data_IF_347510066059
#
_entry.id   IF_347510066059
#
_cell.length_a   1.000
_cell.length_b   1.000
_cell.length_c   1.000
_cell.angle_alpha   90.00
_cell.angle_beta   90.00
_cell.angle_gamma   90.00
#
_symmetry.space_group_name_H-M   'P 1'
#
loop_
_entity.id
_entity.type
_entity.pdbx_description
1 polymer ?
#
# COMPACT_ATOMS: atom_id res chain seq x y z
N UNK A 1 10.65 -12.59 4.21
CA UNK A 1 11.00 -13.20 3.30
C UNK A 1 12.93 -13.64 3.31
N UNK A 2 13.34 -14.73 3.81
CA UNK A 2 14.26 -14.62 3.90
C UNK A 2 15.35 -14.51 2.60
N UNK A 3 16.05 -13.75 2.00
CA UNK A 3 17.22 -13.65 1.10
C UNK A 3 17.89 -14.83 0.87
N UNK A 4 17.31 -15.45 -0.45
CA UNK A 4 17.76 -16.64 -0.83
C UNK A 4 19.49 -16.11 -1.52
N UNK A 5 20.26 -16.77 -1.36
CA UNK A 5 21.68 -16.42 -2.39
C UNK A 5 21.23 -16.92 -3.83
N UNK A 6 21.82 -16.26 -4.75
CA UNK A 6 21.95 -16.65 -6.02
C UNK A 6 22.52 -18.07 -6.04
N UNK A 7 22.93 -18.96 -5.50
CA UNK A 7 23.22 -19.89 -5.53
C UNK A 7 21.69 -21.11 -5.56
N UNK A 8 21.35 -20.66 -4.08
CA UNK A 8 19.92 -21.23 -3.22
C UNK A 8 18.85 -21.37 -4.67
N UNK A 9 18.64 -20.03 -5.19
CA UNK A 9 17.88 -19.51 -6.70
C UNK A 9 18.11 -20.77 -7.86
N UNK A 10 19.22 -20.92 -7.50
CA UNK A 10 19.89 -22.03 -9.01
C UNK A 10 19.23 -23.00 -8.76
N UNK A 11 19.70 -23.25 -7.13
CA UNK A 11 19.05 -25.45 -6.62
C UNK A 11 17.72 -25.55 -6.73
N UNK A 12 16.61 -24.05 -6.21
CA UNK A 12 15.62 -24.12 -6.09
C UNK A 12 15.13 -24.36 -7.92
N UNK A 13 15.82 -23.44 -8.76
CA UNK A 13 15.21 -23.92 -9.73
C UNK A 13 15.54 -25.02 -10.33
N UNK A 14 16.84 -26.13 -10.46
CA UNK A 14 16.73 -27.19 -10.67
C UNK A 14 16.00 -27.94 -10.23
N UNK A 15 15.37 -28.13 -8.97
CA UNK A 15 14.44 -28.77 -8.02
C UNK A 15 12.96 -28.75 -8.82
N UNK A 16 12.91 -27.58 -8.91
CA UNK A 16 11.25 -27.42 -9.81
C UNK A 16 11.54 -28.02 -10.24
N UNK A 17 12.37 -28.17 -12.00
CA UNK A 17 12.25 -28.83 -13.27
C UNK A 17 12.17 -30.11 -12.88
N UNK A 18 13.48 -30.48 -12.28
CA UNK A 18 13.13 -32.16 -12.05
C UNK A 18 11.81 -32.46 -11.43
N UNK A 19 10.96 -31.86 -10.59
CA UNK A 19 9.69 -32.37 -9.90
C UNK A 19 8.70 -31.87 -11.39
N UNK A 20 8.24 -31.15 -12.24
CA UNK A 20 8.01 -30.96 -13.52
C UNK A 20 8.18 -32.38 -14.22
N UNK A 21 9.47 -32.57 -14.30
CA UNK A 21 10.26 -33.47 -14.85
C UNK A 21 9.35 -35.11 -14.60
N UNK A 22 9.20 -35.16 -13.24
CA UNK A 22 9.15 -36.77 -13.35
C UNK A 22 8.15 -36.87 -13.03
N UNK A 23 7.15 -35.73 -12.50
CA UNK A 23 5.84 -35.46 -12.67
C UNK A 23 4.98 -35.57 -14.45
N UNK A 24 5.60 -35.33 -15.36
CA UNK A 24 5.47 -35.27 -16.51
C UNK A 24 5.10 -37.28 -17.04
N UNK A 25 6.21 -37.69 -16.72
CA UNK A 25 6.73 -39.24 -17.14
C UNK A 25 5.67 -39.85 -16.50
N UNK A 26 5.23 -39.65 -14.94
CA UNK A 26 4.38 -40.69 -13.69
C UNK A 26 2.80 -40.19 -14.77
N UNK A 27 2.83 -38.86 -15.04
CA UNK A 27 1.25 -38.94 -15.59
C UNK A 27 1.51 -39.84 -16.85
N UNK A 28 1.98 -38.75 -17.92
CA UNK A 28 2.10 -39.34 -19.44
C UNK A 28 1.68 -41.06 -19.17
N UNK A 29 2.98 -41.81 -18.48
CA UNK A 29 2.91 -43.47 -18.61
C UNK A 29 1.54 -43.48 -18.01
N UNK A 30 0.65 -42.98 -16.96
CA UNK A 30 -0.58 -43.37 -16.06
C UNK A 30 -1.46 -43.14 -17.20
N UNK A 31 -1.52 -42.65 -18.15
CA UNK A 31 -2.51 -42.56 -18.48
C UNK A 31 -2.99 -43.08 -20.18
N UNK A 32 -1.17 -43.16 -21.01
CA UNK A 32 -1.07 -43.59 -22.25
C UNK A 32 -0.37 -44.74 -22.23
N UNK A 33 -0.19 -45.64 -20.99
CA UNK A 33 1.24 -46.90 -20.86
C UNK A 33 2.25 -46.74 -20.60
N UNK A 34 2.75 -47.37 -19.73
CA UNK A 34 4.17 -47.50 -19.03
C UNK A 34 5.34 -47.36 -20.27
N UNK A 35 6.28 -46.53 -20.72
CA UNK A 35 6.90 -46.30 -21.35
C UNK A 35 7.31 -44.79 -22.50
N UNK A 36 5.30 -44.48 -22.52
CA UNK A 36 4.46 -44.00 -23.79
C UNK A 36 5.57 -42.58 -23.35
N UNK A 37 5.87 -42.22 -22.20
CA UNK A 37 6.80 -40.56 -21.84
C UNK A 37 7.92 -40.90 -22.85
N UNK A 38 8.50 -41.59 -22.38
CA UNK A 38 9.72 -42.18 -22.83
C UNK A 38 10.07 -41.83 -25.11
N UNK A 39 9.08 -42.79 -25.58
CA UNK A 39 8.90 -43.13 -26.88
C UNK A 39 8.24 -41.10 -27.31
N UNK A 40 7.62 -40.79 -25.81
CA UNK A 40 7.48 -38.79 -26.63
C UNK A 40 7.70 -38.06 -25.58
N UNK A 41 8.83 -37.46 -25.69
CA UNK A 41 9.57 -36.39 -25.19
C UNK A 41 9.27 -35.25 -25.08
N UNK A 42 7.98 -34.71 -26.85
CA UNK A 42 7.29 -33.86 -26.72
C UNK A 42 6.71 -33.38 -25.71
N UNK A 43 5.97 -34.59 -25.49
CA UNK A 43 4.69 -34.59 -24.50
C UNK A 43 5.00 -33.83 -23.00
N UNK A 44 6.29 -34.20 -22.97
CA UNK A 44 6.68 -34.01 -21.51
C UNK A 44 7.57 -32.39 -22.03
N UNK A 45 8.34 -31.91 -22.37
CA UNK A 45 8.55 -30.98 -22.73
C UNK A 45 6.79 -29.67 -23.25
N UNK A 46 6.14 -30.51 -23.58
CA UNK A 46 4.40 -29.51 -23.70
C UNK A 46 3.81 -29.50 -22.40
N UNK A 47 4.00 -30.49 -20.80
CA UNK A 47 3.73 -30.69 -19.92
C UNK A 47 4.78 -29.99 -19.33
N UNK A 48 5.64 -29.47 -18.84
CA UNK A 48 6.10 -28.61 -18.42
C UNK A 48 6.51 -27.37 -19.01
N UNK A 49 6.02 -27.17 -20.30
CA UNK A 49 5.99 -25.89 -20.11
C UNK A 49 4.72 -25.28 -19.71
N UNK A 50 3.68 -26.31 -19.88
CA UNK A 50 2.66 -25.54 -19.51
C UNK A 50 2.48 -25.52 -17.61
N UNK A 51 2.48 -25.99 -17.09
CA UNK A 51 3.12 -26.47 -15.58
C UNK A 51 3.89 -25.14 -15.16
N UNK A 52 4.58 -24.81 -16.10
CA UNK A 52 5.61 -23.28 -15.39
C UNK A 52 5.19 -22.55 -16.03
N UNK A 53 4.16 -22.01 -17.28
CA UNK A 53 3.47 -20.92 -17.25
C UNK A 53 1.76 -21.07 -16.27
N UNK A 54 1.61 -22.01 -16.34
CA UNK A 54 0.57 -21.92 -14.87
C UNK A 54 1.36 -21.30 -13.78
N UNK A 55 1.77 -22.04 -13.04
CA UNK A 55 2.56 -21.65 -11.65
C UNK A 55 3.63 -19.93 -12.10
N UNK A 56 3.83 -19.72 -12.68
CA UNK A 56 4.89 -18.69 -13.36
C UNK A 56 3.45 -17.30 -13.03
N UNK A 57 1.75 -17.57 -13.51
CA UNK A 57 0.84 -17.04 -13.30
C UNK A 57 0.03 -16.76 -11.89
N UNK A 58 0.11 -18.28 -11.57
CA UNK A 58 -0.28 -18.16 -9.86
C UNK A 58 0.46 -17.11 -9.63
N UNK A 59 1.87 -17.45 -9.32
CA UNK A 59 2.80 -16.66 -8.66
C UNK A 59 2.41 -15.25 -8.46
N UNK A 60 2.75 -15.07 -10.06
CA UNK A 60 1.99 -13.53 -10.08
C UNK A 60 0.75 -12.72 -9.74
N UNK A 61 -0.14 -13.21 -9.85
CA UNK A 61 -1.42 -13.44 -9.40
C UNK A 61 -1.13 -13.06 -7.54
N UNK A 62 -0.91 -13.88 -7.24
CA UNK A 62 -0.22 -13.50 -5.29
C UNK A 62 0.33 -11.85 -5.33
N UNK A 63 1.85 -11.85 -6.25
CA UNK A 63 2.47 -10.79 -5.95
C UNK A 63 1.41 -9.72 -6.57
N UNK A 64 0.55 -9.64 -7.46
CA UNK A 64 -0.69 -8.43 -7.51
C UNK A 64 -1.35 -8.31 -6.40
N UNK A 65 -1.92 -9.56 -5.56
CA UNK A 65 -3.02 -9.26 -4.82
C UNK A 65 -1.89 -8.27 -3.36
N UNK A 66 -0.80 -9.21 -2.81
CA UNK A 66 -0.45 -8.28 -2.03
C UNK A 66 -0.17 -7.07 -2.02
N UNK A 67 0.53 -6.50 -3.78
CA UNK A 67 0.81 -5.29 -3.81
C UNK A 67 -0.63 -4.46 -3.74
N UNK A 68 -1.80 -4.84 -4.19
CA UNK A 68 -3.71 -4.50 -4.37
C UNK A 68 -3.81 -4.11 -2.67
N UNK A 69 -3.49 -5.05 -2.09
CA UNK A 69 -4.06 -4.35 -0.33
C UNK A 69 -2.94 -3.80 0.61
N UNK A 70 -1.26 -3.66 -0.19
CA UNK A 70 -0.44 -2.54 0.56
C UNK A 70 -0.81 -0.92 -0.27
N UNK A 71 -1.86 -1.09 -1.29
CA UNK A 71 -2.18 0.45 -1.76
C UNK A 71 -3.70 0.24 -0.82
N UNK A 72 -4.27 -0.55 -0.63
CA UNK A 72 -5.52 -0.37 0.02
C UNK A 72 -5.14 0.27 0.98
N UNK A 73 -4.37 -0.47 1.89
CA UNK A 73 -3.92 -0.21 3.33
C UNK A 73 -3.16 1.60 3.43
N UNK A 74 -2.42 1.97 2.31
CA UNK A 74 -1.96 3.38 2.25
C UNK A 74 -2.84 4.03 2.26
N UNK A 75 -4.24 3.82 1.50
CA UNK A 75 -5.23 4.73 0.98
C UNK A 75 -5.98 5.31 2.02
N UNK A 76 -6.26 4.10 3.26
CA UNK A 76 -6.42 4.19 4.77
C UNK A 76 -5.26 5.28 5.65
N UNK A 77 -4.54 5.17 5.45
CA UNK A 77 -3.58 5.77 6.25
C UNK A 77 -3.98 7.20 5.57
N UNK A 78 -3.59 7.47 4.70
CA UNK A 78 -3.57 8.60 3.57
C UNK A 78 -5.41 9.61 3.93
N UNK A 79 -6.54 8.95 4.21
CA UNK A 79 -7.73 9.39 4.51
C UNK A 79 -7.45 9.59 5.83
N UNK A 80 -6.41 8.94 6.71
CA UNK A 80 -6.55 9.18 8.51
C UNK A 80 -5.63 10.32 8.88
N UNK A 81 -5.31 11.02 7.55
CA UNK A 81 -4.69 11.91 7.19
C UNK A 81 -5.88 13.63 7.56
N UNK A 82 -6.91 13.42 7.81
CA UNK A 82 -7.92 13.96 8.39
C UNK A 82 -8.05 14.61 9.21
N UNK A 83 -6.60 14.76 10.09
CA UNK A 83 -6.29 16.06 11.29
C UNK A 83 -6.60 17.01 10.50
N UNK A 84 -6.39 17.16 8.91
CA UNK A 84 -6.78 18.62 8.15
C UNK A 84 -8.10 18.97 8.80
N UNK A 85 -8.96 18.35 9.07
CA UNK A 85 -10.44 19.08 9.16
C UNK A 85 -10.15 19.59 10.85
N UNK A 86 -9.65 18.74 11.65
CA UNK A 86 -9.09 19.22 12.82
C UNK A 86 -8.51 19.89 12.72
N UNK A 87 -7.43 20.67 12.36
CA UNK A 87 -6.17 21.07 12.30
C UNK A 87 -7.54 22.73 11.80
N UNK A 88 -7.69 22.81 10.83
CA UNK A 88 -8.71 23.58 10.00
C UNK A 88 -9.82 24.27 10.59
N UNK A 89 -10.79 23.53 12.06
CA UNK A 89 -11.77 23.61 12.90
C UNK A 89 -10.20 24.14 14.67
N UNK A 90 -9.35 23.71 14.75
CA UNK A 90 -8.64 24.28 15.54
C UNK A 90 -8.19 25.63 15.09
N UNK A 91 -7.94 25.91 14.02
CA UNK A 91 -7.62 27.85 13.58
C UNK A 91 -8.43 27.98 13.81
N UNK A 92 -9.32 27.71 13.24
CA UNK A 92 -10.93 28.79 12.97
C UNK A 92 -11.09 29.38 14.34
N UNK A 93 -11.31 28.19 15.17
CA UNK A 93 -11.71 28.69 16.90
C UNK A 93 -10.28 29.52 17.38
N UNK A 94 -9.08 29.10 16.81
CA UNK A 94 -8.34 30.33 17.73
C UNK A 94 -8.24 31.67 16.99
N UNK A 95 -8.49 31.73 16.04
CA UNK A 95 -8.87 32.75 14.85
C UNK A 95 -9.69 33.79 15.46
N UNK A 96 -10.84 33.03 15.92
CA UNK A 96 -12.18 33.58 16.80
C UNK A 96 -11.89 34.29 18.27
N UNK A 97 -11.06 33.64 19.14
CA UNK A 97 -10.86 34.07 20.20
C UNK A 97 -9.75 35.61 19.98
N UNK A 98 -8.81 35.47 18.72
CA UNK A 98 -8.02 36.27 18.81
C UNK A 98 -8.83 37.77 18.35
N UNK A 99 -10.14 37.49 17.31
CA UNK A 99 -10.76 38.71 16.72
C UNK A 99 -11.76 39.16 18.33
N UNK A 100 -12.36 38.17 18.89
CA UNK A 100 -13.12 38.86 19.89
C UNK A 100 -11.96 39.63 21.38
N UNK A 101 -10.68 38.98 21.24
CA UNK A 101 -9.70 39.66 21.74
C UNK A 101 -9.11 40.95 21.69
N UNK A 102 -9.01 41.47 20.78
CA UNK A 102 -8.99 42.50 19.68
C UNK A 102 -10.08 43.59 19.57
N UNK A 103 -11.48 42.89 19.81
CA UNK A 103 -12.44 43.61 19.78
C UNK A 103 -12.74 44.57 20.83
N UNK A 104 -12.16 43.73 22.05
CA UNK A 104 -12.33 44.13 23.02
C UNK A 104 -11.63 45.38 23.73
N UNK A 105 -10.23 45.07 23.43
CA UNK A 105 -8.81 46.06 23.40
C UNK A 105 -9.51 47.38 22.64
N UNK A 106 -9.99 47.34 21.57
CA UNK A 106 -10.61 48.34 21.05
C UNK A 106 -11.82 49.15 21.41
N UNK A 107 -12.66 48.25 22.03
CA UNK A 107 -13.26 49.23 23.02
C UNK A 107 -12.61 49.79 24.10
N UNK A 108 -12.05 49.35 24.71
CA UNK A 108 -11.49 49.90 26.07
C UNK A 108 -10.69 50.70 25.82
N UNK A 109 -9.83 51.20 24.25
CA UNK A 109 -9.17 51.72 24.08
C UNK A 109 -9.93 53.53 23.90
N UNK A 110 -11.23 53.01 23.00
CA UNK A 110 -12.52 54.34 22.90
C UNK A 110 -12.59 54.79 24.25
N UNK A 111 -13.52 54.22 25.34
CA UNK A 111 -13.34 54.73 26.52
C UNK A 111 -12.72 55.70 27.35
N UNK A 112 -11.33 54.74 26.88
CA UNK A 112 -9.88 55.37 27.49
C UNK A 112 -9.55 57.22 26.90
N UNK A 113 -9.78 56.47 25.75
CA UNK A 113 -9.77 58.08 24.82
C UNK A 113 -10.96 59.12 25.10
N UNK A 114 -12.02 58.74 24.95
CA UNK A 114 -13.21 59.59 25.33
C UNK A 114 -12.93 59.89 26.73
N UNK A 115 -12.94 59.58 27.60
CA UNK A 115 -12.75 59.77 29.28
C UNK A 115 -11.17 61.19 29.22
N UNK A 116 -10.41 60.71 28.47
CA UNK A 116 -8.90 61.73 28.73
C UNK A 116 -9.80 63.09 27.48
N UNK A 117 -10.49 63.33 26.80
CA UNK A 117 -11.31 64.49 25.88
C UNK A 117 -11.89 64.94 26.61
N UNK A 118 -12.97 64.30 27.85
CA UNK A 118 -13.91 65.03 28.54
C UNK A 118 -12.94 65.70 30.05
N UNK A 119 -11.83 64.83 30.60
CA UNK A 119 -11.40 65.31 31.03
C UNK A 119 -10.67 67.04 31.15
N UNK A 120 -10.01 67.21 29.72
CA UNK A 120 -9.47 68.38 29.17
C UNK A 120 -10.55 69.66 28.79
N UNK A 121 -11.86 69.24 28.86
CA UNK A 121 -12.97 69.99 28.71
C UNK A 121 -13.47 70.48 29.63
N UNK A 122 -12.71 69.81 30.83
CA UNK A 122 -13.45 70.55 32.59
C UNK A 122 -12.28 71.03 33.14
N UNK A 123 -10.81 70.89 32.52
CA UNK A 123 -10.01 72.18 32.84
C UNK A 123 -10.13 73.52 32.21
#
# INVERSE_FOLDING_TARGET
>A
MSNLSPTDLMLQARDTAETYFNQSIRIIDSKFGEGFAKAHPELIAGFMRTAAADFHTAVLYFGLESIADSIGNQDSAIIDSNDISRICDSMYRSSGDVLEGCTRIAKAIEERTGAIEKGKRDE
#
